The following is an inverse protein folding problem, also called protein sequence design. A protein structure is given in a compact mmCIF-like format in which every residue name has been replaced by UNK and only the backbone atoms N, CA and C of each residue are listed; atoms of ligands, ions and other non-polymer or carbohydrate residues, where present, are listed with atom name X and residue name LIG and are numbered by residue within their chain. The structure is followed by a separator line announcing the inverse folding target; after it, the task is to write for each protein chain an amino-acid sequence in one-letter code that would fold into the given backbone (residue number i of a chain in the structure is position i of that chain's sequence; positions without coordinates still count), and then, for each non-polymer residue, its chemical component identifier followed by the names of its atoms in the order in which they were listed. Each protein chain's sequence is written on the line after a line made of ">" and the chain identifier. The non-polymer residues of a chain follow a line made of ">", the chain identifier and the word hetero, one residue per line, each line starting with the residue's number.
data_IF_652835774518
#
_entry.id   IF_652835774518
#
_cell.length_a   1.000
_cell.length_b   1.000
_cell.length_c   1.000
_cell.angle_alpha   90.00
_cell.angle_beta   90.00
_cell.angle_gamma   90.00
#
_symmetry.space_group_name_H-M   'P 1'
#
loop_
_entity.id
_entity.type
_entity.pdbx_description
1 polymer ?
#
# COMPACT_ATOMS: atom_id res chain seq x y z
N UNK A 1 -4.20 -68.51 15.75
CA UNK A 1 -3.90 -67.18 16.54
C UNK A 1 -3.06 -66.27 15.13
N UNK A 2 -3.65 -65.62 14.67
CA UNK A 2 -4.97 -64.78 14.97
C UNK A 2 -5.15 -64.33 13.32
N UNK A 3 -6.27 -63.31 13.06
CA UNK A 3 -7.26 -62.91 12.03
C UNK A 3 -6.67 -61.94 11.04
N UNK A 4 -6.71 -61.89 9.49
CA UNK A 4 -7.26 -61.04 9.27
C UNK A 4 -7.57 -59.11 9.76
N UNK A 5 -6.95 -58.60 8.29
CA UNK A 5 -7.24 -57.44 7.99
C UNK A 5 -6.72 -56.51 6.96
N UNK A 6 -6.87 -56.20 5.79
CA UNK A 6 -6.81 -54.90 4.89
C UNK A 6 -7.49 -54.04 5.80
N UNK A 7 -6.93 -52.30 5.43
CA UNK A 7 -7.70 -51.19 5.50
C UNK A 7 -6.63 -50.42 4.64
N UNK A 8 -7.05 -49.30 3.52
CA UNK A 8 -7.24 -48.46 3.25
C UNK A 8 -6.76 -47.38 4.79
N UNK A 9 -6.15 -46.72 4.77
CA UNK A 9 -6.36 -45.05 5.01
C UNK A 9 -5.65 -44.01 4.44
N UNK A 10 -6.10 -43.68 3.14
CA UNK A 10 -5.82 -42.23 2.70
C UNK A 10 -6.60 -41.18 3.52
N UNK A 11 -5.89 -41.07 4.29
CA UNK A 11 -6.69 -39.44 4.98
C UNK A 11 -5.09 -39.53 5.90
N UNK A 12 -4.01 -38.01 5.43
CA UNK A 12 -4.00 -36.93 6.12
C UNK A 12 -3.64 -35.84 5.00
N UNK A 13 -4.99 -35.24 4.24
CA UNK A 13 -5.13 -34.24 4.12
C UNK A 13 -5.78 -33.34 4.92
N UNK A 14 -4.59 -33.18 6.39
CA UNK A 14 -5.28 -32.39 7.44
C UNK A 14 -5.13 -30.99 6.56
N UNK A 15 -5.90 -30.12 6.54
CA UNK A 15 -6.67 -28.78 6.24
C UNK A 15 -5.49 -28.09 6.32
N UNK A 16 -4.41 -28.14 5.37
CA UNK A 16 -3.47 -27.06 5.48
C UNK A 16 -4.71 -25.91 4.99
N UNK A 17 -4.82 -24.69 5.88
CA UNK A 17 -5.12 -23.40 5.18
C UNK A 17 -4.30 -23.15 4.07
N UNK A 18 -4.61 -23.16 2.74
CA UNK A 18 -3.94 -22.84 1.65
C UNK A 18 -4.06 -21.20 1.92
N UNK A 19 -3.11 -20.75 2.80
CA UNK A 19 -2.90 -19.44 3.37
C UNK A 19 -2.57 -18.43 2.18
N UNK A 20 -3.41 -17.80 1.60
CA UNK A 20 -3.26 -16.55 0.38
C UNK A 20 -2.07 -15.88 1.23
N UNK A 21 -1.28 -15.66 0.85
CA UNK A 21 -0.19 -14.72 1.30
C UNK A 21 -1.17 -13.07 0.98
N UNK A 22 -1.52 -12.51 2.21
CA UNK A 22 -2.39 -11.61 2.34
C UNK A 22 -1.76 -9.99 1.09
N UNK A 23 -2.62 -9.44 0.95
CA UNK A 23 -2.30 -8.43 -0.52
C UNK A 23 -1.37 -7.42 0.33
N UNK A 24 -0.45 -6.90 0.04
CA UNK A 24 0.70 -5.99 -0.09
C UNK A 24 1.24 -5.17 -0.66
N UNK A 25 1.66 -3.63 -0.64
CA UNK A 25 1.98 -3.06 -1.27
C UNK A 25 3.29 -2.63 -0.82
N UNK A 26 4.34 -2.65 -1.23
CA UNK A 26 5.74 -2.13 -0.87
C UNK A 26 6.97 -1.37 -1.26
N UNK A 27 7.77 -0.48 -0.69
CA UNK A 27 8.60 0.19 -1.86
C UNK A 27 9.23 -1.53 -2.03
N UNK A 28 9.98 -1.30 -3.24
CA UNK A 28 11.28 -2.32 -3.81
C UNK A 28 12.44 -0.99 -3.38
N UNK A 29 13.10 -1.66 -2.58
CA UNK A 29 14.71 -0.64 -2.16
C UNK A 29 15.38 -0.62 -2.66
N UNK A 30 15.67 -1.87 -3.54
CA UNK A 30 16.70 -1.59 -5.11
C UNK A 30 16.25 -0.90 -6.24
N UNK A 31 14.95 -1.12 -6.80
CA UNK A 31 14.89 -0.18 -7.57
C UNK A 31 14.37 1.04 -7.21
N UNK A 32 13.99 1.48 -6.02
CA UNK A 32 13.74 3.11 -5.91
C UNK A 32 15.18 3.98 -5.51
N UNK A 33 16.41 3.10 -5.29
CA UNK A 33 17.17 3.52 -5.32
C UNK A 33 17.77 3.93 -6.71
N UNK A 34 17.91 2.34 -7.43
CA UNK A 34 18.00 3.11 -8.93
C UNK A 34 17.22 4.37 -9.31
N UNK A 35 15.62 4.19 -9.77
CA UNK A 35 14.77 5.41 -10.22
C UNK A 35 15.36 6.56 -9.22
N UNK A 36 15.97 6.71 -7.91
CA UNK A 36 16.26 7.93 -7.61
C UNK A 36 17.71 8.38 -8.38
N UNK A 37 18.44 7.63 -8.52
CA UNK A 37 19.35 8.26 -9.21
C UNK A 37 19.59 8.45 -10.70
N UNK A 38 18.77 8.15 -11.32
CA UNK A 38 18.80 7.69 -12.69
C UNK A 38 17.49 8.54 -13.45
N UNK A 39 16.49 8.41 -12.75
CA UNK A 39 14.97 9.13 -13.80
C UNK A 39 14.79 10.07 -12.38
N UNK A 40 14.51 10.62 -11.26
CA UNK A 40 13.92 11.07 -10.33
C UNK A 40 13.97 12.41 -10.64
N UNK A 41 13.04 13.45 -10.06
CA UNK A 41 13.21 14.67 -10.27
C UNK A 41 13.77 14.84 -9.13
N UNK A 42 14.98 14.69 -8.91
CA UNK A 42 15.40 14.74 -7.30
C UNK A 42 15.21 16.45 -6.23
N UNK A 43 15.56 17.60 -7.45
CA UNK A 43 15.39 18.72 -6.95
C UNK A 43 13.58 19.60 -6.90
N UNK A 44 12.91 19.13 -7.39
CA UNK A 44 11.40 19.46 -6.82
C UNK A 44 11.62 18.96 -5.96
N UNK A 45 11.49 17.02 -6.37
CA UNK A 45 11.27 16.66 -4.76
C UNK A 45 11.89 16.88 -3.76
N UNK A 46 12.91 17.47 -3.77
CA UNK A 46 13.51 18.01 -2.30
C UNK A 46 13.14 19.28 -2.04
N UNK A 47 12.48 19.91 -3.36
CA UNK A 47 12.00 21.36 -2.84
C UNK A 47 10.80 20.89 -1.66
N UNK A 48 10.05 20.00 -2.14
CA UNK A 48 8.36 19.71 -1.70
C UNK A 48 8.73 19.03 -0.13
N UNK A 49 9.53 18.06 -0.07
CA UNK A 49 10.18 17.61 0.84
C UNK A 49 10.63 18.80 2.10
N UNK A 50 11.27 19.86 1.49
CA UNK A 50 11.88 20.84 2.34
C UNK A 50 10.67 21.64 3.67
N UNK A 51 9.67 21.72 2.11
CA UNK A 51 7.95 22.45 2.83
C UNK A 51 7.30 21.73 3.85
N UNK A 52 7.26 19.80 3.88
CA UNK A 52 7.11 19.23 4.85
C UNK A 52 7.80 19.29 6.13
N UNK A 53 8.45 20.55 6.27
CA UNK A 53 8.75 21.43 7.58
C UNK A 53 7.67 21.90 8.31
N UNK A 54 7.63 22.36 7.52
CA UNK A 54 5.75 23.19 8.14
C UNK A 54 4.98 22.90 8.04
N UNK A 55 4.33 22.73 9.30
CA UNK A 55 3.30 22.11 9.49
C UNK A 55 1.74 22.67 9.48
N UNK A 56 1.48 23.83 8.66
CA UNK A 56 0.21 24.72 8.25
C UNK A 56 -0.16 23.73 6.75
N UNK A 57 0.85 23.69 6.56
CA UNK A 57 0.48 23.21 4.76
C UNK A 57 0.99 21.85 4.32
N UNK A 58 1.14 20.81 5.41
CA UNK A 58 1.40 19.45 5.60
C UNK A 58 0.65 18.66 4.42
N UNK A 59 -0.75 18.86 4.43
CA UNK A 59 -1.64 18.27 3.44
C UNK A 59 -1.65 18.21 2.31
N UNK A 60 -1.28 19.73 1.87
CA UNK A 60 -1.10 20.02 0.37
C UNK A 60 0.19 19.79 -0.19
N UNK A 61 1.11 19.65 0.69
CA UNK A 61 2.85 19.31 0.76
C UNK A 61 2.83 18.40 -0.07
N UNK A 62 2.03 17.09 0.67
CA UNK A 62 1.88 15.76 0.87
C UNK A 62 1.01 15.21 -0.66
N UNK A 63 -0.27 16.11 -0.70
CA UNK A 63 -0.23 15.67 -2.03
C UNK A 63 0.64 16.32 -3.45
N UNK A 64 0.41 17.21 -3.29
CA UNK A 64 1.94 17.74 -4.06
C UNK A 64 3.39 16.48 -4.25
N UNK A 65 3.91 16.55 -3.66
CA UNK A 65 4.60 15.05 -3.26
C UNK A 65 4.33 13.70 -3.96
N UNK A 66 2.77 13.40 -3.37
CA UNK A 66 2.73 11.80 -4.18
C UNK A 66 2.37 12.10 -5.73
N UNK A 67 1.83 13.51 -6.24
CA UNK A 67 2.11 13.69 -7.59
C UNK A 67 2.76 13.84 -8.46
N UNK A 68 3.71 14.10 -7.47
CA UNK A 68 5.45 14.29 -8.24
C UNK A 68 6.15 13.19 -8.32
N UNK A 69 5.51 11.88 -7.56
CA UNK A 69 6.31 10.86 -7.14
C UNK A 69 5.36 9.68 -8.15
N UNK A 70 4.22 9.49 -8.34
CA UNK A 70 3.43 8.63 -8.66
C UNK A 70 2.58 8.72 -9.80
N UNK A 71 2.53 9.88 -10.45
CA UNK A 71 1.60 10.74 -11.30
C UNK A 71 2.99 11.17 -12.66
N UNK A 72 3.84 10.11 -12.49
CA UNK A 72 4.72 10.65 -13.66
C UNK A 72 4.78 9.41 -14.68
N UNK A 73 5.49 9.60 -15.89
CA UNK A 73 5.29 8.67 -16.82
C UNK A 73 6.95 7.92 -17.02
N UNK A 74 6.86 6.57 -17.12
CA UNK A 74 5.59 5.57 -17.31
C UNK A 74 5.27 5.33 -15.92
N UNK A 75 3.93 5.28 -16.40
CA UNK A 75 3.07 4.59 -15.10
C UNK A 75 2.72 2.49 -15.40
N UNK A 76 2.82 2.35 -14.44
CA UNK A 76 2.82 2.26 -12.78
C UNK A 76 4.47 2.88 -12.59
N UNK A 77 4.82 2.91 -11.22
CA UNK A 77 6.58 3.37 -11.14
C UNK A 77 6.51 2.03 -10.68
N UNK A 78 8.23 1.78 -11.41
CA UNK A 78 8.49 0.14 -11.39
C UNK A 78 8.97 -0.03 -9.82
N UNK A 79 9.31 0.65 -9.28
CA UNK A 79 9.59 0.36 -7.60
C UNK A 79 8.94 -0.10 -6.62
N UNK A 80 7.28 0.47 -7.40
CA UNK A 80 6.33 0.04 -6.06
C UNK A 80 6.04 -1.38 -6.25
N UNK A 81 6.17 -2.28 -5.49
CA UNK A 81 5.86 -3.68 -5.36
C UNK A 81 4.04 -4.39 -4.84
N UNK A 82 3.74 -5.39 -5.44
CA UNK A 82 2.87 -5.69 -5.14
C UNK A 82 3.39 -7.16 -4.99
N UNK A 83 2.57 -7.81 -3.50
CA UNK A 83 2.84 -9.47 -3.01
C UNK A 83 1.45 -9.76 -2.63
N UNK A 84 1.46 -10.88 -2.86
CA UNK A 84 -0.12 -11.19 -2.51
C UNK A 84 -1.18 -11.56 -3.58
N UNK A 85 -0.61 -11.21 -5.11
CA UNK A 85 -1.08 -11.62 -6.08
C UNK A 85 -0.72 -13.10 -6.43
N UNK A 86 -2.24 -13.29 -7.56
CA UNK A 86 -2.38 -14.83 -7.62
C UNK A 86 -0.72 -15.29 -8.79
N UNK A 87 -0.41 -15.73 -8.47
CA UNK A 87 0.92 -16.98 -9.65
C UNK A 87 0.64 -16.54 -10.99
N UNK A 88 1.36 -15.60 -11.27
CA UNK A 88 1.42 -15.57 -13.15
C UNK A 88 1.22 -13.59 -13.10
N UNK A 89 0.32 -13.39 -12.39
CA UNK A 89 -0.65 -12.23 -12.15
C UNK A 89 0.25 -11.12 -11.65
N UNK A 90 0.75 -9.71 -12.50
CA UNK A 90 1.17 -8.58 -12.12
C UNK A 90 0.15 -7.45 -11.82
N UNK A 91 0.64 -6.47 -12.33
CA UNK A 91 0.29 -4.91 -11.95
C UNK A 91 0.19 -4.38 -13.10
N UNK A 92 -1.56 -3.85 -13.25
CA UNK A 92 -1.55 -2.85 -14.66
C UNK A 92 -1.48 -1.63 -14.35
N UNK A 93 -2.08 -1.24 -13.29
CA UNK A 93 -1.77 0.02 -12.64
C UNK A 93 -2.04 -0.23 -11.21
N UNK A 94 -0.69 0.87 -10.63
CA UNK A 94 -0.78 1.03 -9.45
C UNK A 94 -0.36 2.39 -8.95
N UNK A 95 -1.57 2.87 -8.00
CA UNK A 95 -1.03 4.81 -8.04
C UNK A 95 -1.30 4.64 -6.36
N UNK A 96 -0.29 5.58 -5.29
CA UNK A 96 -0.25 5.80 -4.24
C UNK A 96 -0.76 7.51 -4.37
N UNK A 97 -1.86 8.20 -3.93
CA UNK A 97 -1.90 9.63 -3.55
C UNK A 97 -2.44 9.75 -1.69
N UNK A 98 -1.76 11.11 -1.82
CA UNK A 98 -2.09 11.63 -0.55
C UNK A 98 -2.74 13.03 -0.62
N UNK A 99 -4.27 13.01 -0.21
CA UNK A 99 -5.12 13.62 -0.58
C UNK A 99 -5.43 14.64 0.30
N UNK A 100 -5.39 16.17 0.45
CA UNK A 100 -6.22 16.57 1.61
C UNK A 100 -7.45 16.32 2.17
N UNK A 101 -8.00 15.99 3.03
CA UNK A 101 -9.12 15.41 3.82
C UNK A 101 -9.77 16.92 4.36
N UNK A 102 -11.66 16.40 4.30
CA UNK A 102 -11.65 18.25 4.53
C UNK A 102 -13.05 17.33 5.71
N UNK A 103 -13.09 18.05 7.11
CA UNK A 103 -13.98 17.68 8.06
C UNK A 103 -15.50 18.55 7.50
N UNK A 104 -16.40 18.13 8.28
CA UNK A 104 -17.80 18.40 7.92
C UNK A 104 -18.01 19.61 7.87
N UNK A 105 -17.01 20.71 8.30
CA UNK A 105 -17.21 22.28 8.09
C UNK A 105 -16.67 22.73 6.91
N UNK A 106 -15.99 21.69 6.57
CA UNK A 106 -15.51 22.23 5.17
C UNK A 106 -14.04 22.49 4.99
N UNK A 107 -13.55 22.54 6.45
CA UNK A 107 -11.90 23.08 7.16
C UNK A 107 -10.85 21.78 7.11
N UNK A 108 -10.38 21.81 5.97
CA UNK A 108 -8.99 21.00 5.83
C UNK A 108 -8.66 20.31 7.63
N UNK A 109 -8.89 18.94 7.52
CA UNK A 109 -8.30 18.37 8.81
C UNK A 109 -7.85 17.43 9.25
N UNK A 110 -6.94 16.82 7.75
CA UNK A 110 -6.06 15.69 8.33
C UNK A 110 -5.68 15.21 6.81
N UNK A 111 -5.58 14.09 6.29
CA UNK A 111 -5.22 13.40 4.66
C UNK A 111 -6.05 11.90 4.47
N UNK A 112 -6.21 11.86 3.51
CA UNK A 112 -6.74 10.53 2.66
C UNK A 112 -5.18 10.09 1.89
N UNK A 113 -4.76 8.45 2.60
CA UNK A 113 -4.12 7.74 2.16
C UNK A 113 -4.45 7.05 1.16
N UNK A 114 -4.42 7.03 -0.30
CA UNK A 114 -5.34 6.32 -1.54
C UNK A 114 -4.25 5.26 -2.31
N UNK A 115 -4.51 4.30 -2.36
CA UNK A 115 -4.09 3.32 -3.26
C UNK A 115 -5.38 3.04 -3.95
N UNK A 116 -4.91 3.01 -5.17
CA UNK A 116 -5.72 2.39 -6.27
C UNK A 116 -4.75 1.08 -7.25
N UNK A 117 -5.16 0.09 -7.34
CA UNK A 117 -4.37 -1.45 -7.82
C UNK A 117 -5.44 -2.04 -9.09
N UNK A 118 -4.83 -2.01 -10.04
CA UNK A 118 -5.53 -2.97 -11.05
C UNK A 118 -4.52 -4.47 -11.11
N UNK A 119 -5.30 -5.27 -11.10
CA UNK A 119 -4.14 -6.56 -11.53
C UNK A 119 -3.86 -6.82 -12.69
N UNK A 120 -2.98 -7.19 -13.27
CA UNK A 120 -3.12 -7.80 -14.86
C UNK A 120 -3.42 -8.17 -15.42
N UNK A 121 -4.07 -8.20 -16.53
CA UNK A 121 -4.75 -9.09 -17.33
C UNK A 121 -6.13 -8.96 -17.21
N UNK A 122 -6.98 -8.50 -16.02
CA UNK A 122 -8.15 -8.39 -15.48
C UNK A 122 -9.04 -7.36 -16.15
N UNK A 123 -10.14 -7.39 -16.32
CA UNK A 123 -11.38 -6.38 -16.65
C UNK A 123 -11.02 -5.12 -15.65
N UNK A 124 -10.95 -3.74 -15.83
CA UNK A 124 -11.44 -2.99 -15.38
C UNK A 124 -11.66 -3.08 -13.79
N UNK A 125 -13.40 -3.72 -13.97
CA UNK A 125 -13.94 -3.77 -12.71
C UNK A 125 -13.36 -4.41 -12.03
N UNK A 126 -12.04 -5.33 -12.01
CA UNK A 126 -11.66 -5.58 -10.95
C UNK A 126 -9.87 -4.53 -10.52
N UNK A 127 -10.61 -3.61 -10.06
CA UNK A 127 -9.83 -2.94 -9.42
C UNK A 127 -10.17 -3.12 -7.69
N UNK A 128 -9.17 -2.93 -7.48
CA UNK A 128 -9.23 -2.33 -5.73
C UNK A 128 -9.05 -0.61 -5.97
N UNK A 129 -9.56 -0.16 -5.11
CA UNK A 129 -9.30 1.09 -4.23
C UNK A 129 -9.50 1.11 -2.76
N UNK A 130 -8.18 1.47 -2.16
CA UNK A 130 -8.31 1.31 -0.50
C UNK A 130 -7.86 2.99 -0.18
N UNK A 131 -8.65 3.41 0.59
CA UNK A 131 -8.49 4.75 1.48
C UNK A 131 -8.29 4.88 3.06
N UNK A 132 -7.42 5.51 3.40
CA UNK A 132 -7.22 5.40 5.15
C UNK A 132 -6.88 6.75 5.58
N UNK A 133 -7.96 7.59 6.15
CA UNK A 133 -7.83 8.68 6.68
C UNK A 133 -7.04 8.94 7.98
N UNK A 134 -5.68 10.02 7.97
CA UNK A 134 -4.88 10.17 8.99
C UNK A 134 -5.23 12.03 9.05
N UNK A 135 -5.65 11.67 10.42
CA UNK A 135 -5.84 13.11 11.73
C UNK A 135 -4.70 13.63 11.38
N UNK A 136 -4.50 14.90 11.65
CA UNK A 136 -2.83 15.69 12.11
C UNK A 136 -2.08 14.86 11.02
N UNK A 137 -1.43 15.06 9.93
CA UNK A 137 -0.85 14.68 9.27
C UNK A 137 0.65 14.94 9.61
N UNK A 138 1.27 16.09 9.78
CA UNK A 138 2.50 16.76 10.62
C UNK A 138 2.96 15.41 12.22
N UNK A 139 1.71 14.66 12.79
CA UNK A 139 2.23 13.73 13.51
C UNK A 139 2.75 12.50 12.91
N UNK A 140 2.53 12.06 11.71
CA UNK A 140 2.49 10.92 11.09
C UNK A 140 3.44 11.17 9.89
N UNK A 141 3.66 12.23 9.34
CA UNK A 141 4.42 12.51 8.12
C UNK A 141 5.91 13.49 8.09
N UNK A 142 5.55 13.73 9.63
CA UNK A 142 6.57 15.12 9.86
C UNK A 142 8.18 14.61 9.46
N UNK A 143 9.34 14.81 9.17
CA UNK A 143 10.39 14.09 8.65
C UNK A 143 11.54 14.37 9.96
N UNK A 144 11.91 13.47 10.21
CA UNK A 144 12.80 13.74 11.12
C UNK A 144 13.78 14.31 11.15
N UNK A 145 14.49 15.37 12.14
CA UNK A 145 15.72 16.87 11.75
C UNK A 145 16.92 15.74 11.26
N UNK A 146 17.63 16.45 10.16
CA UNK A 146 18.87 16.17 9.65
C UNK A 146 18.54 14.17 9.04
N UNK A 147 17.69 14.15 8.07
CA UNK A 147 17.59 13.21 7.19
C UNK A 147 17.87 13.90 5.97
N UNK A 148 18.32 12.90 4.62
CA UNK A 148 18.49 13.51 3.39
C UNK A 148 17.19 13.45 2.71
N UNK A 149 16.80 14.15 1.68
CA UNK A 149 15.13 14.36 1.08
C UNK A 149 15.15 12.86 0.77
N UNK A 150 16.03 12.32 0.07
CA UNK A 150 16.06 10.48 -0.31
C UNK A 150 15.28 9.28 0.71
N UNK A 151 16.20 10.18 2.16
CA UNK A 151 15.75 9.36 3.45
C UNK A 151 14.14 9.53 3.59
N UNK A 152 13.88 10.91 3.35
CA UNK A 152 12.83 11.17 3.93
C UNK A 152 12.04 10.72 2.84
N UNK A 153 11.63 11.05 1.68
CA UNK A 153 10.67 10.70 0.69
C UNK A 153 10.76 8.89 0.84
N UNK A 154 11.60 8.11 0.78
CA UNK A 154 11.93 6.37 1.34
C UNK A 154 10.87 6.53 2.33
N UNK A 155 10.78 7.21 3.32
CA UNK A 155 10.22 7.40 5.13
C UNK A 155 9.06 7.29 4.34
N UNK A 156 8.31 8.64 3.72
CA UNK A 156 6.99 8.87 3.39
C UNK A 156 6.27 7.99 2.81
N UNK A 157 6.86 7.15 1.75
CA UNK A 157 6.34 6.06 1.11
C UNK A 157 5.72 4.46 2.07
N UNK A 158 7.43 4.52 2.85
CA UNK A 158 7.05 3.16 3.66
C UNK A 158 6.17 3.05 4.63
N UNK A 159 5.45 4.53 4.78
CA UNK A 159 4.40 4.84 5.84
C UNK A 159 3.05 5.05 5.50
N UNK A 160 3.15 5.46 4.29
CA UNK A 160 1.74 5.71 3.84
C UNK A 160 1.28 4.11 2.93
N UNK A 161 2.36 3.24 2.30
CA UNK A 161 1.90 1.98 2.11
C UNK A 161 2.00 1.02 3.39
N UNK A 162 2.16 0.81 4.31
CA UNK A 162 2.08 0.76 6.02
C UNK A 162 0.14 1.07 6.28
N UNK A 163 -0.25 2.38 6.48
CA UNK A 163 -0.82 2.52 6.42
C UNK A 163 -2.47 2.07 5.48
N UNK A 164 -2.12 1.60 4.36
CA UNK A 164 -2.53 1.13 3.41
C UNK A 164 -2.89 -0.20 3.64
N UNK A 165 -1.57 -0.97 3.85
CA UNK A 165 -1.52 -2.36 3.81
C UNK A 165 -2.14 -2.91 5.46
N UNK A 166 -2.34 -1.79 6.17
CA UNK A 166 -2.90 -2.27 7.52
C UNK A 166 -4.72 -2.28 6.74
N UNK A 167 -4.98 -1.27 6.49
CA UNK A 167 -6.21 -0.94 5.68
C UNK A 167 -6.61 -2.25 5.40
N UNK A 168 -5.95 -2.81 4.25
CA UNK A 168 -5.80 -4.11 3.29
C UNK A 168 -6.03 -5.55 4.26
N UNK A 169 -5.49 -5.68 5.00
CA UNK A 169 -5.41 -6.64 6.16
C UNK A 169 -6.81 -6.52 6.58
N UNK A 170 -7.96 -5.22 7.45
CA UNK A 170 -8.33 -5.08 8.07
C UNK A 170 -9.95 -5.21 7.29
N UNK A 171 -9.92 -4.97 5.72
CA UNK A 171 -10.95 -5.23 5.24
C UNK A 171 -10.98 -6.96 5.00
N UNK A 172 -9.94 -7.29 4.69
CA UNK A 172 -9.35 -8.74 4.58
C UNK A 172 -10.14 -9.17 5.24
N UNK A 173 -9.53 -9.09 6.81
CA UNK A 173 -10.01 -9.51 8.55
C UNK A 173 -11.52 -9.84 8.48
N UNK A 174 -11.86 -8.37 7.60
CA UNK A 174 -13.97 -7.95 7.95
C UNK A 174 -14.61 -9.16 7.14
N UNK A 175 -13.68 -8.97 5.72
CA UNK A 175 -14.87 -9.47 4.88
C UNK A 175 -14.80 -11.47 5.22
N UNK A 176 -13.64 -11.94 5.85
CA UNK A 176 -13.33 -13.34 6.58
C UNK A 176 -14.19 -13.72 7.73
N UNK A 177 -14.19 -12.51 8.35
CA UNK A 177 -15.62 -13.05 10.01
C UNK A 177 -17.16 -13.06 8.91
N UNK A 178 -16.86 -11.65 8.09
CA UNK A 178 -18.89 -11.07 8.21
C UNK A 178 -19.18 -12.05 7.28
N UNK A 179 -18.48 -12.45 6.34
CA UNK A 179 -18.66 -14.08 5.71
C UNK A 179 -18.85 -15.28 5.63
N UNK A 180 -17.87 -15.85 6.55
CA UNK A 180 -17.98 -17.16 7.48
C UNK A 180 -19.15 -17.67 7.84
N UNK A 181 -20.04 -18.60 7.49
CA UNK A 181 -20.51 -19.70 7.86
C UNK A 181 -20.80 -19.28 8.96
N UNK A 182 -22.27 -19.09 9.71
CA UNK A 182 -22.72 -19.07 10.99
C UNK A 182 -22.39 -20.60 11.61
N UNK A 183 -21.78 -20.13 12.69
CA UNK A 183 -21.38 -21.56 13.19
C UNK A 183 -22.94 -21.48 14.25
N UNK A 184 -23.56 -22.41 13.95
CA UNK A 184 -24.80 -23.22 14.66
C UNK A 184 -23.76 -24.37 15.82
#
# INVERSE_FOLDING_TARGET
>A
MDMSASNNDATAAGDGERGWVPLQVRRDRQAFERWWADDADTEAIAELIANLADPFDIEHTLHALANQVFHTDPTPVPWLAVAGLRPGVGVDWISLDIEPAHGGDGVVDGVEVVLWLQPAGCSPAVSLLVSTYVSKPHRVFAPEPATSARETLAWVIDTATALVNTELADRDRFNAVARAPAVS
#
